data_IF_540656806637
#
_entry.id   IF_540656806637
#
_cell.length_a   1.000
_cell.length_b   1.000
_cell.length_c   1.000
_cell.angle_alpha   90.00
_cell.angle_beta   90.00
_cell.angle_gamma   90.00
#
_symmetry.space_group_name_H-M   'P 1'
#
loop_
_entity.id
_entity.type
_entity.pdbx_description
1 polymer ?
#
# COMPACT_ATOMS: atom_id res chain seq x y z
N UNK A 1 38.55 25.92 -55.98
CA UNK A 1 38.67 24.48 -56.62
C UNK A 1 37.31 23.83 -55.99
N UNK A 2 36.78 23.34 -56.64
CA UNK A 2 35.30 22.45 -56.17
C UNK A 2 34.65 22.75 -54.88
N UNK A 3 33.01 23.21 -55.47
CA UNK A 3 32.21 23.25 -55.59
C UNK A 3 32.00 21.49 -54.98
N UNK A 4 30.39 21.50 -53.88
CA UNK A 4 29.10 21.44 -54.67
C UNK A 4 28.45 21.69 -52.67
N UNK A 5 27.43 22.35 -53.29
CA UNK A 5 25.90 22.26 -53.34
C UNK A 5 24.94 21.94 -52.29
N UNK A 6 23.72 23.16 -52.16
CA UNK A 6 22.59 22.72 -52.27
C UNK A 6 22.09 22.22 -50.83
N UNK A 7 21.36 22.57 -50.04
CA UNK A 7 20.08 23.13 -49.91
C UNK A 7 19.23 22.06 -49.27
N UNK A 8 17.80 23.03 -48.68
CA UNK A 8 16.92 22.68 -48.46
C UNK A 8 15.81 22.54 -46.97
N UNK A 9 14.93 23.01 -46.84
CA UNK A 9 13.74 22.75 -46.09
C UNK A 9 14.02 22.90 -44.49
N UNK A 10 13.92 24.14 -44.30
CA UNK A 10 12.62 24.80 -43.33
C UNK A 10 11.67 23.54 -43.25
N UNK A 11 11.81 23.37 -41.57
CA UNK A 11 10.40 23.00 -40.99
C UNK A 11 9.97 23.22 -39.89
N UNK A 12 9.67 24.20 -39.59
CA UNK A 12 9.21 24.99 -37.71
C UNK A 12 8.19 23.43 -37.26
N UNK A 13 8.19 23.48 -36.45
CA UNK A 13 7.64 22.49 -35.20
C UNK A 13 8.01 22.63 -33.50
N UNK A 14 6.55 23.85 -33.23
CA UNK A 14 7.12 23.98 -32.35
C UNK A 14 6.73 22.61 -31.09
N UNK A 15 7.84 22.71 -30.39
CA UNK A 15 8.19 21.26 -29.47
C UNK A 15 7.20 21.56 -27.82
N UNK A 16 5.60 21.98 -27.83
CA UNK A 16 4.63 22.15 -26.81
C UNK A 16 5.16 20.71 -25.93
N UNK A 17 5.64 21.12 -24.61
CA UNK A 17 5.77 20.00 -23.61
C UNK A 17 4.46 19.03 -23.53
N UNK A 18 4.20 18.24 -23.87
CA UNK A 18 3.20 17.37 -23.96
C UNK A 18 3.14 17.51 -22.49
N UNK A 19 1.78 17.55 -22.20
CA UNK A 19 1.24 17.59 -20.39
C UNK A 19 1.45 16.28 -20.29
N UNK A 20 2.17 15.58 -19.68
CA UNK A 20 2.38 14.39 -18.89
C UNK A 20 0.77 13.86 -17.93
N UNK A 21 0.55 13.07 -18.78
CA UNK A 21 -1.16 12.44 -18.66
C UNK A 21 -0.62 11.29 -17.21
N UNK A 22 -0.96 12.19 -16.34
CA UNK A 22 -1.21 11.33 -15.14
C UNK A 22 -2.24 10.19 -15.12
N UNK A 23 -1.81 8.68 -15.40
CA UNK A 23 -2.97 7.97 -15.84
C UNK A 23 -3.73 8.02 -14.56
N UNK A 24 -5.09 7.92 -14.85
CA UNK A 24 -6.09 7.88 -13.84
C UNK A 24 -6.20 6.52 -12.97
N UNK A 25 -5.56 6.74 -11.48
CA UNK A 25 -5.07 5.73 -10.75
C UNK A 25 -6.32 5.00 -10.77
N UNK A 26 -7.60 5.07 -11.21
CA UNK A 26 -8.61 4.26 -11.23
C UNK A 26 -8.48 3.06 -11.87
N UNK A 27 -7.42 2.50 -12.75
CA UNK A 27 -7.50 1.34 -13.16
C UNK A 27 -6.27 0.75 -12.57
N UNK A 28 -6.04 1.16 -11.65
CA UNK A 28 -5.21 -0.21 -10.49
C UNK A 28 -5.95 -1.26 -9.96
N UNK A 29 -6.14 -1.94 -11.17
CA UNK A 29 -6.82 -3.95 -10.73
C UNK A 29 -6.37 -4.09 -9.83
N UNK A 30 -7.44 -4.14 -8.43
CA UNK A 30 -7.41 -4.29 -7.12
C UNK A 30 -7.33 -6.02 -7.35
N UNK A 31 -6.03 -6.55 -7.92
CA UNK A 31 -5.48 -7.44 -7.73
C UNK A 31 -5.96 -8.09 -5.98
N UNK A 32 -6.85 -9.72 -5.85
CA UNK A 32 -7.14 -9.88 -5.35
C UNK A 32 -6.16 -10.54 -4.43
N UNK A 33 -5.79 -11.01 -2.95
CA UNK A 33 -4.82 -11.50 -2.14
C UNK A 33 -5.06 -13.17 -2.67
N UNK A 34 -5.65 -13.46 -3.98
CA UNK A 34 -6.00 -14.82 -4.55
C UNK A 34 -5.19 -16.10 -4.16
N UNK A 35 -4.03 -15.61 -4.21
CA UNK A 35 -3.44 -16.97 -4.10
C UNK A 35 -2.56 -17.14 -2.57
N UNK A 36 -2.13 -18.16 -1.70
CA UNK A 36 -1.50 -17.93 -0.56
C UNK A 36 -0.30 -17.61 -0.76
N UNK A 37 0.53 -17.93 -2.04
CA UNK A 37 1.48 -17.41 -1.83
C UNK A 37 2.47 -15.60 -2.07
N UNK A 38 0.77 -14.38 -2.42
CA UNK A 38 0.70 -13.47 -2.59
C UNK A 38 0.69 -13.10 -0.94
N UNK A 39 -0.05 -13.81 -0.62
CA UNK A 39 -0.38 -13.69 1.20
C UNK A 39 0.13 -13.77 2.11
N UNK A 40 1.35 -15.32 1.69
CA UNK A 40 2.63 -14.96 2.88
C UNK A 40 3.66 -14.21 2.61
N UNK A 41 4.02 -13.79 1.07
CA UNK A 41 4.24 -12.66 1.35
C UNK A 41 4.56 -11.26 1.27
N UNK A 42 2.69 -10.74 1.54
CA UNK A 42 3.05 -9.68 2.83
C UNK A 42 3.24 -9.92 3.51
N UNK A 43 2.57 -11.25 4.69
CA UNK A 43 3.02 -10.92 5.72
C UNK A 43 4.59 -11.09 6.26
N UNK A 44 4.82 -11.72 5.42
CA UNK A 44 6.52 -11.60 5.47
C UNK A 44 7.38 -9.85 5.27
N UNK A 45 6.72 -9.71 4.46
CA UNK A 45 7.06 -8.05 4.28
C UNK A 45 6.46 -7.10 5.15
N UNK A 46 5.38 -7.29 5.63
CA UNK A 46 4.82 -6.67 6.98
C UNK A 46 5.77 -7.49 8.14
N UNK A 47 5.71 -8.43 8.22
CA UNK A 47 6.67 -8.28 9.79
C UNK A 47 8.05 -8.35 9.86
N UNK A 48 8.84 -8.00 8.22
CA UNK A 48 9.91 -7.66 7.92
C UNK A 48 10.05 -6.18 8.75
N UNK A 49 9.42 -5.25 7.80
CA UNK A 49 9.24 -3.83 8.21
C UNK A 49 8.83 -3.82 9.81
N UNK A 50 8.00 -4.46 10.30
CA UNK A 50 7.57 -3.85 11.70
C UNK A 50 8.53 -4.56 12.57
N UNK A 51 9.65 -5.72 12.07
CA UNK A 51 10.44 -6.40 13.08
C UNK A 51 11.54 -5.15 13.05
N UNK A 52 12.16 -4.53 11.88
CA UNK A 52 12.77 -3.30 11.57
C UNK A 52 12.36 -1.84 12.51
N UNK A 53 10.93 -1.41 12.62
CA UNK A 53 10.21 -0.46 12.78
C UNK A 53 10.66 -0.45 14.51
N UNK A 54 9.98 -1.21 15.03
CA UNK A 54 9.48 -1.60 16.20
C UNK A 54 10.44 -2.27 17.20
N UNK A 55 11.42 -2.92 16.36
CA UNK A 55 12.30 -3.45 17.11
C UNK A 55 11.46 -4.94 18.28
N UNK A 56 10.93 -5.86 17.19
CA UNK A 56 9.92 -6.96 17.77
C UNK A 56 11.35 -7.67 18.42
N UNK A 57 10.71 -8.05 19.97
CA UNK A 57 11.88 -9.39 20.21
C UNK A 57 11.41 -10.50 19.73
N UNK A 58 12.17 -11.26 19.76
CA UNK A 58 11.97 -12.97 19.19
C UNK A 58 10.92 -13.77 19.80
N UNK A 59 10.05 -12.84 21.42
CA UNK A 59 9.01 -13.37 21.24
C UNK A 59 7.79 -12.78 21.02
N UNK A 60 8.18 -11.27 20.69
CA UNK A 60 7.23 -10.51 19.88
C UNK A 60 6.73 -10.72 18.54
N UNK A 61 7.78 -11.19 17.80
CA UNK A 61 7.75 -11.91 16.19
C UNK A 61 6.63 -13.01 15.62
N UNK A 62 6.22 -13.72 16.62
CA UNK A 62 5.22 -14.94 15.95
C UNK A 62 3.70 -14.49 16.47
N UNK A 63 3.87 -13.53 17.82
CA UNK A 63 2.64 -13.46 17.99
C UNK A 63 2.17 -11.91 17.17
N UNK A 64 3.23 -10.90 16.36
CA UNK A 64 2.74 -9.98 15.35
C UNK A 64 2.67 -10.44 14.25
N UNK A 65 3.40 -11.67 13.96
CA UNK A 65 2.90 -12.49 12.49
C UNK A 65 1.47 -13.21 12.53
N UNK A 66 0.84 -13.27 14.40
CA UNK A 66 -0.47 -14.22 13.83
C UNK A 66 -1.45 -12.94 13.43
N UNK A 67 -0.98 -11.71 14.00
CA UNK A 67 -1.75 -10.32 14.17
C UNK A 67 -1.90 -9.55 12.55
N UNK A 68 -0.79 -9.92 11.93
CA UNK A 68 -0.50 -9.19 10.32
C UNK A 68 -1.56 -10.64 9.47
N UNK A 69 -1.33 -12.05 10.15
CA UNK A 69 -2.08 -12.79 9.30
C UNK A 69 -3.00 -12.55 9.17
N UNK A 70 -4.00 -12.39 10.45
CA UNK A 70 -5.13 -12.15 10.58
C UNK A 70 -6.21 -10.58 9.88
N UNK A 71 -4.84 -9.83 10.04
CA UNK A 71 -5.38 -8.85 9.36
C UNK A 71 -5.25 -8.78 7.60
N UNK A 72 -4.23 -9.64 7.11
CA UNK A 72 -4.60 -10.04 5.92
C UNK A 72 -5.58 -10.44 5.32
N UNK A 73 -6.33 -11.86 5.89
CA UNK A 73 -7.16 -12.55 6.02
C UNK A 73 -8.56 -11.69 6.09
N UNK A 74 -8.49 -10.73 7.08
CA UNK A 74 -9.54 -9.72 7.25
C UNK A 74 -9.87 -8.93 5.65
N UNK A 75 -8.88 -8.59 5.16
CA UNK A 75 -8.88 -7.60 4.37
C UNK A 75 -9.25 -8.03 3.04
N UNK A 76 -9.16 -9.06 2.59
CA UNK A 76 -9.43 -10.32 1.79
C UNK A 76 -10.38 -10.83 0.94
N UNK A 77 -10.87 -11.05 2.88
CA UNK A 77 -12.40 -11.17 2.76
C UNK A 77 -13.29 -10.00 2.89
N UNK A 78 -13.08 -8.64 3.08
CA UNK A 78 -13.85 -7.87 3.06
C UNK A 78 -13.59 -7.48 1.64
N UNK A 79 -12.64 -7.36 1.20
CA UNK A 79 -12.77 -6.99 -0.49
C UNK A 79 -13.39 -8.11 -1.29
N UNK A 80 -13.62 -9.54 -0.91
CA UNK A 80 -14.29 -10.42 -1.84
C UNK A 80 -15.88 -9.77 -1.16
N UNK A 81 -16.23 -9.29 0.05
CA UNK A 81 -17.64 -8.87 -0.14
C UNK A 81 -17.91 -7.92 -0.70
N UNK A 82 -16.84 -6.39 -0.74
CA UNK A 82 -17.14 -5.68 -1.22
C UNK A 82 -17.11 -6.17 -2.99
N UNK A 83 -16.82 -6.83 -3.74
CA UNK A 83 -16.75 -7.34 -5.16
C UNK A 83 -18.34 -7.55 -5.17
N UNK A 84 -18.66 -8.51 -4.60
CA UNK A 84 -20.26 -9.32 -4.42
C UNK A 84 -21.05 -7.84 -4.39
N UNK A 85 -21.05 -6.43 -3.97
CA UNK A 85 -21.90 -5.82 -3.43
C UNK A 85 -21.48 -4.16 -4.17
N UNK A 86 -20.37 -4.50 -4.80
CA UNK A 86 -20.10 -3.25 -5.87
C UNK A 86 -18.82 -2.12 -4.78
N UNK A 87 -17.83 -2.74 -5.38
CA UNK A 87 -16.36 -2.26 -4.80
C UNK A 87 -16.41 -0.75 -5.60
N UNK A 88 -16.09 0.01 -4.41
CA UNK A 88 -15.16 1.57 -4.65
C UNK A 88 -14.43 1.79 -4.06
N UNK A 89 -13.48 2.95 -4.18
CA UNK A 89 -12.05 2.91 -3.85
C UNK A 89 -12.53 3.68 -2.26
N UNK A 90 -13.31 4.44 -2.44
CA UNK A 90 -14.65 5.05 -0.71
C UNK A 90 -14.49 3.57 0.24
N UNK A 91 -15.21 2.56 -0.40
CA UNK A 91 -15.67 1.50 0.47
C UNK A 91 -14.33 1.00 0.60
N UNK A 92 -13.39 0.57 -0.29
CA UNK A 92 -11.87 -0.10 -0.31
C UNK A 92 -10.86 0.69 0.84
N UNK A 93 -10.94 2.21 1.20
CA UNK A 93 -10.50 2.64 1.57
C UNK A 93 -10.87 2.61 3.23
N UNK A 94 -11.86 2.43 3.56
CA UNK A 94 -12.94 2.52 4.76
C UNK A 94 -12.73 1.12 5.17
N UNK A 95 -12.80 -0.08 4.46
CA UNK A 95 -12.20 -1.26 4.59
C UNK A 95 -10.60 -1.35 5.52
N UNK A 96 -9.81 -0.91 4.38
CA UNK A 96 -8.36 -0.84 4.92
C UNK A 96 -8.24 -0.09 6.21
N UNK A 97 -9.11 0.93 6.71
CA UNK A 97 -8.83 1.85 7.54
C UNK A 97 -9.19 1.08 8.77
N UNK A 98 -10.49 0.22 8.73
CA UNK A 98 -11.03 -0.68 10.07
C UNK A 98 -9.47 -1.90 10.38
N UNK A 99 -9.46 -2.60 9.03
CA UNK A 99 -8.28 -3.79 9.10
C UNK A 99 -7.30 -3.51 9.55
N UNK A 100 -6.63 -1.80 9.29
CA UNK A 100 -5.40 -1.45 10.22
C UNK A 100 -5.55 -0.95 11.00
N UNK A 101 -7.00 -0.19 11.33
CA UNK A 101 -7.35 -0.18 13.34
C UNK A 101 -7.09 -1.00 13.92
N UNK A 102 -7.59 -2.30 13.54
CA UNK A 102 -7.64 -3.51 14.21
C UNK A 102 -6.91 -4.04 14.78
N UNK A 103 -5.85 -4.21 13.55
CA UNK A 103 -4.38 -4.80 13.43
C UNK A 103 -3.51 -3.73 14.43
N UNK A 104 -3.49 -2.61 14.79
CA UNK A 104 -2.68 -1.81 15.58
C UNK A 104 -3.08 -2.12 17.04
N UNK A 105 -4.41 -1.88 16.85
CA UNK A 105 -5.08 -2.10 18.27
C UNK A 105 -4.64 -3.72 19.07
N UNK A 106 -4.84 -5.01 18.38
CA UNK A 106 -4.41 -6.26 18.84
C UNK A 106 -3.02 -5.93 18.90
N UNK A 107 -2.47 -5.22 18.21
CA UNK A 107 -0.45 -5.42 19.24
C UNK A 107 -0.66 -4.26 20.25
N UNK A 108 -1.59 -3.87 20.53
CA UNK A 108 -1.04 -2.94 22.46
C UNK A 108 -1.05 -4.17 23.25
N UNK A 109 -1.35 -5.70 22.92
CA UNK A 109 -1.46 -6.59 23.51
C UNK A 109 0.27 -7.50 23.76
N UNK A 110 0.89 -7.06 22.99
CA UNK A 110 2.57 -7.78 22.47
C UNK A 110 3.46 -6.90 22.70
N UNK A 111 3.25 -5.35 22.34
CA UNK A 111 4.31 -4.10 22.38
C UNK A 111 4.66 -3.50 23.85
N UNK A 112 5.47 -3.00 23.81
CA UNK A 112 5.67 -2.07 25.26
C UNK A 112 4.87 -0.86 24.52
N UNK A 113 4.81 0.09 25.69
CA UNK A 113 4.34 1.60 25.29
C UNK A 113 4.68 2.41 24.28
N UNK A 114 6.21 2.18 24.40
CA UNK A 114 7.38 2.80 23.56
C UNK A 114 7.30 2.51 22.30
N UNK A 115 6.61 0.84 21.39
CA UNK A 115 6.54 0.47 20.57
C UNK A 115 5.61 0.70 19.94
N UNK A 116 4.31 0.73 21.03
CA UNK A 116 2.67 1.18 20.31
C UNK A 116 2.64 2.08 20.13
N UNK A 117 3.50 3.51 20.66
CA UNK A 117 3.95 5.23 20.19
C UNK A 117 4.08 4.99 18.88
N UNK A 118 5.15 4.50 18.38
CA UNK A 118 5.75 4.46 17.24
C UNK A 118 4.77 4.21 16.38
N UNK A 119 4.08 2.13 16.40
CA UNK A 119 3.03 1.68 15.55
C UNK A 119 2.13 3.00 15.07
N UNK A 120 1.45 3.45 16.63
CA UNK A 120 0.28 4.03 16.34
C UNK A 120 0.21 5.90 15.75
N UNK A 121 1.58 6.24 16.02
CA UNK A 121 1.88 7.32 15.04
C UNK A 121 1.91 7.31 13.92
N UNK A 122 2.53 6.33 13.56
CA UNK A 122 2.53 5.35 12.19
C UNK A 122 1.66 5.39 11.05
N UNK A 123 0.70 4.61 12.10
CA UNK A 123 -1.15 4.70 11.72
C UNK A 123 -1.67 5.68 11.30
N UNK A 124 -1.57 6.60 11.96
CA UNK A 124 -2.51 8.45 12.09
C UNK A 124 -1.42 8.58 11.12
N UNK A 125 -0.82 8.46 10.63
CA UNK A 125 0.09 9.31 9.42
C UNK A 125 -0.89 8.70 7.94
N UNK A 126 -1.15 7.87 7.70
CA UNK A 126 -1.45 6.98 6.92
C UNK A 126 -2.95 7.18 6.84
N UNK A 127 -3.96 7.41 8.27
CA UNK A 127 -5.46 6.94 7.93
C UNK A 127 -5.53 7.93 9.80
N UNK A 128 -5.77 9.40 9.12
CA UNK A 128 -5.89 10.33 10.11
C UNK A 128 -6.91 10.42 10.67
N UNK A 129 -7.97 9.41 9.40
CA UNK A 129 -9.60 9.60 10.13
C UNK A 129 -9.61 8.29 11.22
N UNK A 130 -8.42 7.44 11.86
CA UNK A 130 -8.80 6.19 12.42
C UNK A 130 -8.57 6.50 13.85
N UNK A 131 -9.59 6.41 14.69
CA UNK A 131 -9.65 6.28 16.54
C UNK A 131 -8.42 5.71 17.35
N UNK A 132 -7.34 5.07 16.38
CA UNK A 132 -6.10 4.68 17.51
C UNK A 132 -5.42 6.02 18.31
#
# INVERSE_FOLDING_TARGET
MKIFCIAFAVLVTFSSPAPAQTKPVENEKFVLLNNGATIGMIIKSVIKADKQRLKLTDQQEPKAKEIITNAVVNFNDGVKKLKASGLTNKKLRALAVVVETNKVLAYKAILTPAQYAILAAGHKKIYPESKV
#
